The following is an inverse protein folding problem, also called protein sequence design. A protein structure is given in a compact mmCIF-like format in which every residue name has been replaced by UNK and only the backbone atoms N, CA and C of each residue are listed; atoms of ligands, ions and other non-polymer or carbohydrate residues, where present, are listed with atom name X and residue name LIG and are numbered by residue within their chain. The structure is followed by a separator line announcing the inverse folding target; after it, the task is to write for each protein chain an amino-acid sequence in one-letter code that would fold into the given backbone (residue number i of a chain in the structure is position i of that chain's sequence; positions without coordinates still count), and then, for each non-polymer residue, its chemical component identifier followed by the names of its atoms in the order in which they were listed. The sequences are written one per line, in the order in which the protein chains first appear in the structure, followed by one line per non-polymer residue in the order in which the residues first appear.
data_IF_754412055793
#
_entry.id   IF_754412055793
#
_cell.length_a   1.000
_cell.length_b   1.000
_cell.length_c   1.000
_cell.angle_alpha   90.00
_cell.angle_beta   90.00
_cell.angle_gamma   90.00
#
_symmetry.space_group_name_H-M   'P 1'
#
loop_
_entity.id
_entity.type
_entity.pdbx_description
1 polymer ?
#
# COMPACT_ATOMS: atom_id res chain seq x y z
N UNK A 1 -17.83 6.41 -2.44
CA UNK A 1 -19.37 6.86 -1.66
C UNK A 1 -18.65 8.21 -1.71
N UNK A 2 -19.63 9.17 -2.80
CA UNK A 2 -19.72 10.66 -2.79
C UNK A 2 -20.69 11.11 -2.26
N UNK A 3 -20.64 12.36 -1.51
CA UNK A 3 -21.25 13.22 -0.39
C UNK A 3 -21.20 14.63 -0.47
N UNK A 4 -22.11 15.42 0.35
CA UNK A 4 -21.75 16.89 0.25
C UNK A 4 -20.80 17.22 1.67
N UNK A 5 -20.36 18.20 2.10
CA UNK A 5 -19.25 18.17 3.04
C UNK A 5 -20.71 17.70 4.40
N UNK A 6 -22.18 18.63 4.30
CA UNK A 6 -23.26 18.92 5.33
C UNK A 6 -23.48 16.72 5.68
N UNK A 7 -23.24 16.24 4.58
CA UNK A 7 -23.96 14.71 5.07
C UNK A 7 -22.74 14.01 5.28
N UNK A 8 -21.55 14.66 5.24
CA UNK A 8 -20.04 13.89 5.96
C UNK A 8 -20.03 14.25 7.52
N UNK A 9 -20.51 15.71 7.42
CA UNK A 9 -20.40 15.80 9.04
C UNK A 9 -21.72 15.49 9.76
N UNK A 10 -22.76 14.92 9.13
CA UNK A 10 -23.78 14.60 9.71
C UNK A 10 -23.55 13.02 9.83
N UNK A 11 -22.99 12.52 9.12
CA UNK A 11 -22.58 11.20 8.79
C UNK A 11 -22.20 10.53 9.98
N UNK A 12 -22.88 9.55 10.35
CA UNK A 12 -22.50 8.67 11.88
C UNK A 12 -22.03 6.90 11.24
N UNK A 13 -20.78 6.72 11.87
CA UNK A 13 -20.18 5.41 11.92
C UNK A 13 -19.57 5.99 10.14
N UNK A 14 -18.71 6.70 10.38
CA UNK A 14 -17.81 6.89 9.30
C UNK A 14 -16.67 5.54 8.99
N UNK A 15 -16.82 5.97 7.55
CA UNK A 15 -16.17 4.73 6.87
C UNK A 15 -14.84 5.39 5.82
N UNK A 16 -13.53 5.22 6.04
CA UNK A 16 -12.75 6.45 5.06
C UNK A 16 -11.88 4.89 4.87
N UNK A 17 -11.16 5.38 3.02
CA UNK A 17 -10.26 4.63 3.07
C UNK A 17 -8.93 5.42 2.19
N UNK A 18 -8.10 5.73 2.68
CA UNK A 18 -6.77 6.38 2.72
C UNK A 18 -6.15 5.86 1.32
N UNK A 19 -6.10 6.13 0.75
CA UNK A 19 -5.14 6.50 -0.80
C UNK A 19 -3.86 6.96 -1.09
N UNK A 20 -2.97 6.40 -1.43
CA UNK A 20 -1.59 7.15 -1.74
C UNK A 20 -0.44 6.29 -1.93
N UNK A 21 0.32 6.82 -1.93
CA UNK A 21 1.97 6.35 -1.89
C UNK A 21 2.47 6.02 -0.60
N UNK A 22 3.19 5.18 -0.67
CA UNK A 22 4.21 4.27 0.46
C UNK A 22 4.74 5.25 1.37
N UNK A 23 4.74 5.42 2.38
CA UNK A 23 5.01 7.13 2.78
C UNK A 23 4.39 8.70 2.77
N UNK A 24 3.52 8.44 2.50
CA UNK A 24 2.70 9.88 2.36
C UNK A 24 1.95 10.25 3.48
N UNK A 25 1.99 9.27 4.43
CA UNK A 25 1.71 9.89 5.94
C UNK A 25 0.26 9.01 6.16
N UNK A 26 -0.52 8.75 5.13
CA UNK A 26 -1.58 7.58 5.42
C UNK A 26 -1.57 6.76 7.26
N UNK A 27 -0.41 5.82 7.50
CA UNK A 27 -0.56 5.53 8.67
C UNK A 27 -0.57 6.43 9.78
N UNK A 28 0.59 7.52 9.44
CA UNK A 28 0.51 8.35 10.31
C UNK A 28 -0.80 8.79 10.64
N UNK A 29 -1.01 9.55 9.35
CA UNK A 29 -3.05 10.25 9.96
C UNK A 29 -3.69 9.59 10.43
N UNK A 30 -4.27 7.82 10.02
CA UNK A 30 -4.53 7.32 10.76
C UNK A 30 -4.19 6.73 12.48
N UNK A 31 -3.37 6.91 13.11
CA UNK A 31 -3.14 6.73 14.28
C UNK A 31 -3.04 8.07 14.84
N UNK A 32 -3.50 8.91 14.12
CA UNK A 32 -3.57 10.17 15.22
C UNK A 32 -5.06 10.06 15.68
N UNK A 33 -6.15 9.38 14.61
CA UNK A 33 -7.11 9.01 15.09
C UNK A 33 -7.47 8.30 17.04
N UNK A 34 -8.19 8.34 17.40
CA UNK A 34 -8.62 8.00 18.85
C UNK A 34 -8.97 6.05 18.77
N UNK A 35 -7.97 5.68 19.27
CA UNK A 35 -8.38 4.73 19.59
C UNK A 35 -10.15 3.49 20.24
N UNK A 36 -9.92 4.19 21.02
CA UNK A 36 -11.65 4.39 21.38
C UNK A 36 -12.61 4.35 20.70
N UNK A 37 -12.49 4.69 19.35
CA UNK A 37 -14.13 5.43 18.97
C UNK A 37 -13.84 4.74 16.96
N UNK A 38 -12.77 5.12 16.57
CA UNK A 38 -11.89 4.42 15.32
C UNK A 38 -11.12 2.99 15.05
N UNK A 39 -11.66 2.18 14.60
CA UNK A 39 -11.13 1.22 13.99
C UNK A 39 -10.06 1.29 12.62
N UNK A 40 -8.94 1.17 13.06
CA UNK A 40 -7.73 1.06 12.24
C UNK A 40 -7.56 -0.27 12.02
N UNK A 41 -7.42 -0.53 10.03
CA UNK A 41 -7.46 -1.46 8.97
C UNK A 41 -6.50 -1.08 8.48
N UNK A 42 -5.70 -2.12 9.03
CA UNK A 42 -3.89 -1.91 8.04
C UNK A 42 -3.82 -2.63 7.25
N UNK A 43 -4.08 -2.42 5.55
CA UNK A 43 -4.22 -3.53 4.76
C UNK A 43 -2.89 -4.15 4.89
N UNK A 44 -1.79 -3.71 4.79
CA UNK A 44 -0.42 -4.06 4.68
C UNK A 44 -0.26 -5.00 6.15
N UNK A 45 -0.99 -5.24 7.35
CA UNK A 45 -1.03 -6.39 7.73
C UNK A 45 -1.83 -7.30 7.95
N UNK A 46 -2.88 -6.63 7.13
CA UNK A 46 -3.64 -8.05 6.60
C UNK A 46 -3.09 -8.73 5.40
N UNK A 47 -2.35 -7.91 4.52
CA UNK A 47 -1.82 -9.16 3.43
C UNK A 47 -0.82 -10.01 4.11
N UNK A 48 0.12 -9.23 4.86
CA UNK A 48 1.29 -10.18 5.62
C UNK A 48 0.48 -11.38 6.75
N UNK A 49 -0.66 -11.46 7.17
CA UNK A 49 -1.01 -12.18 8.40
C UNK A 49 -2.27 -13.23 7.81
N UNK A 50 -3.03 -12.86 6.76
CA UNK A 50 -3.94 -13.94 6.33
C UNK A 50 -3.58 -14.23 4.87
N UNK A 51 -3.32 -13.70 4.17
CA UNK A 51 -2.84 -13.63 2.23
C UNK A 51 -1.19 -14.15 2.10
N UNK A 52 -0.28 -13.73 2.75
CA UNK A 52 0.83 -13.76 2.79
C UNK A 52 1.33 -14.81 4.05
N UNK A 53 1.37 -15.19 5.01
CA UNK A 53 1.55 -15.58 6.31
C UNK A 53 2.05 -17.09 5.74
N UNK A 54 1.55 -17.65 4.93
CA UNK A 54 2.56 -18.96 4.96
C UNK A 54 3.45 -19.09 4.13
N UNK A 55 3.19 -18.33 2.46
CA UNK A 55 4.27 -17.75 1.28
C UNK A 55 5.86 -17.23 1.96
N UNK A 56 5.37 -16.31 3.14
CA UNK A 56 6.62 -15.71 3.92
C UNK A 56 7.14 -16.61 4.33
N UNK A 57 6.23 -17.36 5.42
CA UNK A 57 7.13 -18.61 6.42
C UNK A 57 7.65 -19.80 5.92
N UNK A 58 7.45 -19.99 4.53
CA UNK A 58 7.79 -21.09 3.53
C UNK A 58 9.17 -20.69 2.68
N UNK A 59 8.80 -19.44 2.49
CA UNK A 59 10.21 -18.56 2.11
C UNK A 59 11.19 -18.73 2.79
N UNK A 60 11.18 -18.48 4.34
CA UNK A 60 11.91 -18.44 5.62
C UNK A 60 12.48 -19.57 5.65
N UNK A 61 11.87 -21.09 5.66
CA UNK A 61 12.16 -22.07 5.85
C UNK A 61 12.77 -22.47 4.84
N UNK A 62 12.85 -22.17 3.85
CA UNK A 62 13.26 -22.82 2.27
C UNK A 62 14.94 -21.78 2.61
N UNK A 63 14.99 -20.87 3.24
CA UNK A 63 16.40 -20.11 3.30
C UNK A 63 17.20 -21.04 4.45
N UNK A 64 16.42 -21.35 5.79
CA UNK A 64 16.99 -21.96 6.67
C UNK A 64 17.64 -23.46 6.68
N UNK A 65 16.61 -23.92 5.48
CA UNK A 65 16.92 -25.40 5.01
C UNK A 65 17.88 -25.49 4.22
N UNK A 66 18.84 -24.38 3.76
CA UNK A 66 20.20 -24.25 3.32
C UNK A 66 21.28 -24.08 4.19
N UNK A 67 21.48 -23.99 5.73
CA UNK A 67 22.16 -24.33 6.52
C UNK A 67 21.65 -25.30 7.69
N UNK A 68 22.91 -26.66 7.24
CA UNK A 68 23.11 -27.40 7.79
C UNK A 68 22.62 -27.45 9.36
N UNK A 69 22.92 -26.79 10.09
CA UNK A 69 22.63 -26.63 11.51
C UNK A 69 21.48 -27.12 12.24
N UNK A 70 20.44 -25.59 11.03
CA UNK A 70 19.03 -25.34 11.10
C UNK A 70 18.51 -26.47 10.46
N UNK A 71 18.87 -27.06 9.35
CA UNK A 71 18.01 -28.10 8.73
C UNK A 71 17.92 -28.72 9.57
N UNK A 72 18.98 -29.81 10.36
CA UNK A 72 18.77 -30.89 11.07
C UNK A 72 17.53 -30.58 12.26
N UNK A 73 17.84 -28.98 13.07
CA UNK A 73 16.44 -28.82 14.07
C UNK A 73 15.30 -28.68 13.64
N UNK A 74 15.41 -28.28 12.31
CA UNK A 74 13.70 -28.50 11.82
C UNK A 74 13.31 -30.30 10.87
N UNK A 75 14.13 -30.86 10.64
CA UNK A 75 13.76 -32.03 10.27
C UNK A 75 13.35 -32.97 11.18
N UNK A 76 14.22 -32.50 12.89
CA UNK A 76 13.93 -33.27 13.91
C UNK A 76 12.65 -32.19 15.08
N UNK A 77 12.00 -31.57 14.07
CA UNK A 77 10.75 -30.83 15.31
C UNK A 77 11.54 -29.98 16.30
N UNK A 78 13.03 -29.46 16.48
CA UNK A 78 13.66 -28.80 17.72
C UNK A 78 13.12 -27.61 17.90
N UNK A 79 13.03 -27.12 16.30
CA UNK A 79 12.95 -25.45 16.16
C UNK A 79 11.38 -25.59 15.26
N UNK A 80 10.92 -24.46 15.43
CA UNK A 80 9.53 -24.05 14.71
C UNK A 80 10.26 -22.47 13.92
N UNK A 81 9.41 -22.45 12.86
CA UNK A 81 9.68 -20.55 11.98
C UNK A 81 8.69 -20.26 12.31
N UNK A 82 8.56 -19.21 12.73
CA UNK A 82 7.00 -18.22 11.95
C UNK A 82 7.55 -16.85 12.21
N UNK A 83 6.72 -16.04 11.18
CA UNK A 83 6.61 -14.90 11.29
C UNK A 83 6.25 -13.75 12.38
N UNK A 84 7.03 -12.64 12.95
CA UNK A 84 6.46 -11.57 13.52
C UNK A 84 6.06 -10.62 12.88
N UNK A 85 4.54 -10.25 12.36
CA UNK A 85 3.97 -9.26 11.48
C UNK A 85 3.44 -8.93 12.62
N UNK A 86 3.45 -7.58 12.75
CA UNK A 86 2.53 -6.10 13.68
C UNK A 86 2.36 -4.90 12.53
N UNK A 87 1.18 -3.99 12.92
CA UNK A 87 0.95 -2.77 12.43
C UNK A 87 2.45 -1.91 12.46
N UNK A 88 3.05 -2.40 13.08
CA UNK A 88 4.45 -1.38 13.51
C UNK A 88 5.40 -2.27 12.20
N UNK A 89 5.47 -3.56 12.12
CA UNK A 89 6.10 -4.18 11.95
C UNK A 89 6.02 -5.10 10.70
N UNK A 90 6.44 -4.54 9.33
CA UNK A 90 5.79 -4.84 7.53
C UNK A 90 6.95 -5.66 7.75
N UNK A 91 7.98 -5.93 7.89
CA UNK A 91 9.12 -5.93 7.21
C UNK A 91 9.56 -7.37 6.62
N UNK A 92 8.55 -8.55 7.15
CA UNK A 92 8.36 -9.84 6.79
C UNK A 92 7.85 -9.95 5.44
N UNK A 93 7.14 -8.66 4.95
CA UNK A 93 6.26 -8.74 3.68
C UNK A 93 7.11 -8.20 2.44
N UNK A 94 8.29 -7.37 3.08
CA UNK A 94 9.00 -6.43 2.09
C UNK A 94 10.27 -7.52 2.07
N UNK A 95 11.12 -8.12 3.08
CA UNK A 95 11.73 -9.60 2.61
C UNK A 95 11.09 -10.66 1.56
N UNK A 96 9.85 -10.84 1.76
CA UNK A 96 9.48 -11.60 0.90
C UNK A 96 8.97 -11.23 -0.62
N UNK A 97 8.84 -9.79 -0.39
CA UNK A 97 8.67 -9.39 -1.89
C UNK A 97 10.27 -9.28 -2.77
N UNK A 98 11.26 -8.95 -1.75
CA UNK A 98 12.50 -8.94 -2.33
C UNK A 98 12.76 -7.90 -3.53
N UNK A 99 14.07 -8.27 -4.02
CA UNK A 99 13.83 -7.75 -5.19
C UNK A 99 14.99 -8.19 -6.48
N UNK A 100 14.34 -7.91 -7.86
CA UNK A 100 15.03 -8.44 -8.63
C UNK A 100 16.72 -8.37 -8.60
N UNK A 101 17.57 -9.43 -9.58
CA UNK A 101 18.93 -8.85 -9.83
C UNK A 101 19.57 -10.23 -9.49
N UNK A 102 21.24 -9.66 -9.65
CA UNK A 102 22.03 -10.64 -9.11
C UNK A 102 22.05 -11.87 -8.05
N UNK A 103 21.93 -13.03 -8.37
CA UNK A 103 21.83 -13.53 -6.84
C UNK A 103 22.83 -13.50 -5.73
N UNK A 104 23.83 -13.53 -5.76
CA UNK A 104 25.15 -13.22 -4.71
C UNK A 104 24.95 -11.84 -4.54
N UNK A 105 24.11 -11.44 -5.01
CA UNK A 105 23.55 -9.64 -4.31
C UNK A 105 22.56 -10.01 -3.63
N UNK A 106 21.60 -11.01 -3.56
CA UNK A 106 20.58 -10.99 -2.68
C UNK A 106 19.12 -10.83 -3.72
N UNK A 107 19.46 -10.88 -4.82
CA UNK A 107 18.40 -10.34 -6.10
C UNK A 107 17.98 -11.81 -6.36
N UNK A 108 16.79 -12.02 -6.74
CA UNK A 108 15.81 -12.90 -7.45
C UNK A 108 15.60 -13.03 -8.60
N UNK A 109 15.59 -13.95 -9.13
CA UNK A 109 15.57 -14.80 -10.36
C UNK A 109 14.23 -13.85 -10.99
N UNK A 110 14.14 -13.32 -12.39
CA UNK A 110 12.72 -12.94 -12.88
C UNK A 110 11.43 -13.52 -12.63
N UNK A 111 11.46 -14.77 -12.67
CA UNK A 111 10.43 -15.79 -12.46
C UNK A 111 9.88 -15.83 -11.25
N UNK A 112 11.03 -15.93 -9.92
CA UNK A 112 10.48 -15.95 -8.62
C UNK A 112 10.33 -14.80 -8.31
N UNK A 113 10.92 -13.26 -8.99
CA UNK A 113 10.58 -12.20 -8.24
C UNK A 113 8.92 -11.85 -8.90
N UNK A 114 8.62 -12.17 -10.48
CA UNK A 114 7.10 -11.88 -10.86
C UNK A 114 6.56 -12.84 -9.94
N UNK A 115 6.46 -13.93 -9.84
CA UNK A 115 5.86 -14.83 -8.88
C UNK A 115 4.98 -13.96 -7.66
N UNK A 116 6.10 -13.46 -6.98
CA UNK A 116 6.14 -12.98 -5.68
C UNK A 116 4.83 -11.78 -5.65
N UNK A 117 5.31 -10.58 -6.69
CA UNK A 117 4.62 -9.64 -7.48
C UNK A 117 3.05 -10.41 -7.31
N UNK A 118 2.83 -11.29 -8.06
CA UNK A 118 1.42 -12.09 -8.42
C UNK A 118 1.09 -12.20 -7.53
N UNK A 119 1.53 -12.60 -6.53
CA UNK A 119 1.21 -13.57 -5.17
C UNK A 119 0.68 -12.26 -4.22
N UNK A 120 1.68 -10.79 -4.40
CA UNK A 120 1.51 -9.70 -3.50
C UNK A 120 0.04 -9.04 -3.61
N UNK A 121 -0.02 -9.00 -5.32
CA UNK A 121 -1.16 -8.52 -5.75
C UNK A 121 -2.50 -9.29 -5.37
N UNK A 122 -2.53 -10.35 -5.27
CA UNK A 122 -3.35 -11.48 -4.99
C UNK A 122 -3.99 -11.01 -3.71
N UNK A 123 -2.63 -11.05 -2.90
CA UNK A 123 -3.13 -10.87 -1.33
C UNK A 123 -3.45 -9.08 -1.22
N UNK A 124 -3.19 -8.09 -1.89
CA UNK A 124 -3.31 -6.76 -1.72
C UNK A 124 -5.31 -6.76 -2.03
N UNK A 125 -5.24 -7.30 -3.79
CA UNK A 125 -6.88 -7.47 -3.98
C UNK A 125 -7.82 -8.06 -2.48
N UNK A 126 -7.54 -8.96 -2.03
CA UNK A 126 -8.18 -9.88 -1.29
C UNK A 126 -8.17 -9.18 -0.19
N UNK A 127 -7.28 -8.23 0.88
CA UNK A 127 -7.30 -7.46 1.64
C UNK A 127 -8.50 -6.05 1.70
N UNK A 128 -8.17 -5.38 0.18
CA UNK A 128 -9.17 -4.71 0.04
C UNK A 128 -10.62 -5.14 -0.20
N UNK A 129 -10.71 -6.38 -0.67
CA UNK A 129 -12.52 -7.01 -0.76
C UNK A 129 -12.78 -7.02 0.96
N UNK A 130 -11.71 -7.83 1.71
CA UNK A 130 -12.11 -7.85 3.44
C UNK A 130 -12.56 -6.78 3.77
N UNK A 131 -12.51 -5.30 3.56
CA UNK A 131 -12.55 -4.19 3.79
C UNK A 131 -14.29 -3.89 4.35
N UNK A 132 -15.11 -4.25 3.82
CA UNK A 132 -16.54 -4.87 4.13
C UNK A 132 -16.76 -6.11 5.15
N UNK A 133 -16.08 -6.73 5.10
CA UNK A 133 -16.56 -7.63 6.35
C UNK A 133 -16.47 -7.24 7.84
N UNK A 134 -15.09 -6.90 7.26
CA UNK A 134 -14.43 -5.89 8.50
C UNK A 134 -15.08 -4.05 9.21
N UNK A 135 -15.64 -3.90 8.01
CA UNK A 135 -16.57 -2.72 8.65
C UNK A 135 -17.83 -3.41 9.55
N UNK A 136 -18.46 -4.28 9.20
CA UNK A 136 -19.65 -5.31 10.48
C UNK A 136 -19.13 -5.16 11.21
N UNK A 137 -17.21 -6.29 10.86
CA UNK A 137 -17.15 -6.59 12.22
C UNK A 137 -16.63 -5.66 13.45
N UNK A 138 -16.41 -4.37 13.07
CA UNK A 138 -15.68 -3.09 13.60
C UNK A 138 -16.84 -2.74 14.75
N UNK A 139 -18.16 -2.56 13.66
CA UNK A 139 -19.29 -2.27 14.79
C UNK A 139 -19.88 -3.38 15.50
N UNK A 140 -20.53 -4.28 14.87
CA UNK A 140 -21.08 -5.04 15.50
C UNK A 140 -20.13 -5.98 16.71
N UNK A 141 -19.19 -6.44 16.71
CA UNK A 141 -17.98 -7.53 17.44
C UNK A 141 -17.70 -6.66 18.53
N UNK A 142 -16.53 -5.57 17.86
CA UNK A 142 -15.70 -4.50 18.52
C UNK A 142 -16.43 -3.11 19.18
N UNK A 143 -17.70 -2.80 19.02
CA UNK A 143 -18.23 -1.56 19.19
C UNK A 143 -17.43 -0.24 18.46
N UNK A 144 -16.50 0.27 17.79
CA UNK A 144 -16.59 0.70 17.25
C UNK A 144 -17.24 1.49 16.24
N UNK A 145 -17.15 2.75 16.58
CA UNK A 145 -17.98 3.86 16.14
C UNK A 145 -17.85 4.36 14.77
N UNK A 146 -16.41 4.04 14.43
CA UNK A 146 -15.93 4.32 12.98
C UNK A 146 -14.44 3.69 12.49
N UNK A 147 -14.41 3.39 11.66
CA UNK A 147 -13.26 2.91 10.65
C UNK A 147 -12.48 3.46 9.77
N UNK A 148 -11.25 3.12 9.84
CA UNK A 148 -10.69 3.68 8.70
C UNK A 148 -9.73 2.38 8.22
N UNK A 149 -9.63 2.69 6.93
CA UNK A 149 -8.41 1.48 6.34
C UNK A 149 -7.46 1.99 5.71
N UNK A 150 -5.93 2.26 6.10
CA UNK A 150 -4.84 2.22 5.43
C UNK A 150 -4.45 1.52 4.56
N UNK A 151 -4.85 1.66 3.24
CA UNK A 151 -4.30 1.41 2.01
C UNK A 151 -2.71 0.95 1.63
N UNK A 152 -2.06 0.12 1.25
CA UNK A 152 -0.86 -0.76 0.90
C UNK A 152 -0.80 1.04 -0.13
N UNK A 153 0.94 0.79 -0.85
CA UNK A 153 1.32 1.86 -1.38
C UNK A 153 1.03 1.66 -3.07
N UNK A 154 0.09 0.01 -3.66
CA UNK A 154 0.11 -0.02 -4.80
C UNK A 154 -1.45 -0.13 -5.51
N UNK A 155 -2.50 0.21 -4.30
CA UNK A 155 -4.11 -0.04 -4.96
C UNK A 155 -4.26 0.47 -6.26
N UNK A 156 -3.81 0.94 -6.73
CA UNK A 156 -3.52 1.71 -8.11
C UNK A 156 -3.39 1.41 -8.98
N UNK A 157 -2.77 0.20 -9.05
CA UNK A 157 -2.18 -0.66 -9.84
C UNK A 157 -2.84 -2.52 -10.00
N UNK A 158 -3.97 -2.70 -9.20
CA UNK A 158 -4.53 -3.78 -8.96
C UNK A 158 -5.39 -4.13 -10.11
N UNK A 159 -5.71 -3.45 -10.69
CA UNK A 159 -6.64 -3.05 -11.73
C UNK A 159 -7.71 -4.09 -11.81
N UNK A 160 -8.63 -3.83 -10.36
CA UNK A 160 -9.55 -4.72 -10.30
C UNK A 160 -10.77 -4.18 -9.62
N UNK A 161 -11.79 -3.96 -10.70
CA UNK A 161 -13.23 -3.04 -10.29
C UNK A 161 -13.83 -3.62 -9.74
N UNK A 162 -13.97 -4.82 -8.65
CA UNK A 162 -14.56 -5.28 -7.62
C UNK A 162 -13.72 -4.53 -6.64
N UNK A 163 -12.47 -4.40 -6.35
CA UNK A 163 -11.81 -3.55 -5.07
C UNK A 163 -12.27 -2.58 -5.25
N UNK A 164 -12.48 -1.78 -6.56
CA UNK A 164 -13.02 -0.17 -6.59
C UNK A 164 -14.92 0.03 -6.37
N UNK A 165 -15.64 -1.01 -6.83
CA UNK A 165 -16.75 -0.79 -5.81
C UNK A 165 -16.74 -1.62 -4.59
N UNK A 166 -15.87 -2.18 -4.32
CA UNK A 166 -16.10 -2.77 -2.47
C UNK A 166 -15.74 -1.41 -1.91
N UNK A 167 -14.29 -0.73 -2.27
CA UNK A 167 -13.87 0.38 -1.37
C UNK A 167 -15.44 2.09 -1.59
N UNK A 168 -15.63 1.95 -3.00
CA UNK A 168 -16.38 2.87 -3.51
C UNK A 168 -17.82 2.99 -2.49
N UNK A 169 -17.80 1.63 -2.57
CA UNK A 169 -19.35 1.77 -1.75
C UNK A 169 -19.58 1.49 -0.32
N UNK A 170 -18.48 1.32 0.16
CA UNK A 170 -18.62 1.24 1.56
C UNK A 170 -17.70 2.00 2.17
N UNK A 171 -16.96 3.28 1.82
CA UNK A 171 -16.29 4.06 2.45
C UNK A 171 -16.05 5.23 1.55
N UNK A 172 -15.71 6.19 2.45
CA UNK A 172 -15.38 7.27 1.73
C UNK A 172 -13.78 7.22 1.23
N UNK A 173 -13.51 7.58 0.00
CA UNK A 173 -12.06 7.25 -0.49
C UNK A 173 -11.34 8.76 -0.72
N UNK A 174 -10.56 8.71 -0.08
CA UNK A 174 -9.98 9.86 0.40
C UNK A 174 -8.37 9.80 -0.26
N UNK A 175 -7.96 10.41 -1.30
CA UNK A 175 -6.53 10.53 -1.92
C UNK A 175 -5.65 11.18 -1.28
N UNK A 176 -4.52 11.15 -0.71
CA UNK A 176 -3.60 11.63 -0.02
C UNK A 176 -2.10 12.11 -1.22
N UNK A 177 -2.41 13.02 -2.12
CA UNK A 177 -1.61 14.13 -3.34
C UNK A 177 -0.48 14.30 -2.48
N UNK A 178 0.48 13.18 -3.01
CA UNK A 178 2.58 14.38 -3.05
C UNK A 178 2.67 15.42 -3.86
N UNK A 179 2.69 16.35 -3.19
CA UNK A 179 3.04 17.25 -4.07
C UNK A 179 4.74 17.33 -4.38
N UNK A 180 5.38 18.00 -5.14
CA UNK A 180 6.48 17.87 -5.27
C UNK A 180 7.74 17.58 -4.43
N UNK A 181 7.81 18.39 -3.06
CA UNK A 181 8.55 18.43 -2.29
C UNK A 181 8.59 16.99 -1.60
N UNK A 182 7.62 16.17 -1.57
CA UNK A 182 7.19 15.35 -0.34
C UNK A 182 7.63 14.00 -1.68
N UNK A 183 7.10 14.21 -2.59
CA UNK A 183 7.87 13.32 -3.58
C UNK A 183 9.56 13.35 -4.22
N UNK A 184 10.22 14.56 -3.52
CA UNK A 184 11.91 14.40 -3.69
C UNK A 184 12.00 13.97 -2.27
N UNK A 185 11.99 14.09 -1.52
CA UNK A 185 11.72 13.37 0.29
C UNK A 185 11.29 11.89 0.05
N UNK A 186 10.36 11.07 -0.96
CA UNK A 186 10.01 9.69 -1.17
C UNK A 186 11.37 9.12 -1.38
N UNK A 187 11.58 9.97 -3.02
CA UNK A 187 12.91 9.82 -3.66
C UNK A 187 13.64 9.64 -3.17
N UNK A 188 14.68 10.59 -2.28
CA UNK A 188 15.66 10.56 -1.61
C UNK A 188 15.88 9.21 -0.58
N UNK A 189 14.86 9.25 0.00
CA UNK A 189 14.48 7.76 0.93
C UNK A 189 14.96 6.45 0.37
N UNK A 190 14.59 6.19 -0.94
CA UNK A 190 14.44 5.39 -1.38
C UNK A 190 15.87 5.09 -2.22
N UNK A 191 16.43 5.90 -2.38
CA UNK A 191 17.94 6.43 -3.08
C UNK A 191 18.77 5.71 -1.68
N UNK A 192 18.23 6.22 -0.60
CA UNK A 192 19.29 5.97 0.93
C UNK A 192 19.33 4.50 1.21
N UNK A 193 17.93 4.43 1.59
CA UNK A 193 17.47 3.00 1.86
C UNK A 193 16.44 2.04 0.76
N UNK A 194 17.22 1.59 -0.17
CA UNK A 194 16.32 0.69 -1.43
C UNK A 194 15.36 -0.53 -0.89
N UNK A 195 14.01 0.32 -0.49
CA UNK A 195 13.56 -1.09 0.33
C UNK A 195 12.47 -1.79 -1.60
N UNK A 196 12.15 -3.04 -1.12
CA UNK A 196 11.18 -3.68 -1.78
C UNK A 196 10.33 -3.41 -2.28
N UNK A 197 9.31 -3.00 -3.50
CA UNK A 197 8.57 -2.19 -3.93
C UNK A 197 7.56 -3.18 -5.10
N UNK A 198 6.17 -3.41 -5.25
CA UNK A 198 5.39 -3.92 -5.64
C UNK A 198 5.09 -3.04 -7.39
N UNK A 199 5.30 -3.29 -8.37
CA UNK A 199 5.22 -3.21 -9.77
C UNK A 199 4.35 -3.62 -10.67
N UNK A 200 3.39 -3.11 -10.84
CA UNK A 200 2.28 -3.76 -12.49
C UNK A 200 3.40 -4.60 -13.30
N UNK A 201 2.87 -5.73 -13.67
CA UNK A 201 3.77 -6.71 -14.36
C UNK A 201 3.97 -5.85 -15.78
N UNK A 202 3.36 -5.00 -16.47
CA UNK A 202 3.54 -4.52 -17.42
C UNK A 202 4.73 -3.28 -17.95
N UNK A 203 4.37 -2.95 -16.37
CA UNK A 203 5.18 -1.29 -15.79
C UNK A 203 6.44 -2.09 -16.16
N UNK A 204 6.56 -3.10 -15.27
CA UNK A 204 7.94 -3.71 -14.77
C UNK A 204 8.53 -4.41 -15.77
N UNK A 205 8.13 -4.92 -17.18
CA UNK A 205 8.47 -5.64 -18.15
C UNK A 205 9.03 -4.05 -19.08
N UNK A 206 8.41 -3.20 -19.26
CA UNK A 206 9.18 -1.84 -20.16
C UNK A 206 9.88 -1.49 -19.09
N UNK A 207 10.08 -1.67 -17.94
CA UNK A 207 11.41 -0.80 -17.20
C UNK A 207 12.74 -1.25 -16.88
N UNK A 208 12.58 -2.56 -17.11
CA UNK A 208 13.18 -4.08 -17.07
C UNK A 208 14.02 -3.51 -18.51
N UNK A 209 13.15 -3.80 -19.54
CA UNK A 209 14.04 -3.75 -20.84
C UNK A 209 14.48 -2.48 -20.98
N UNK A 210 14.13 -1.44 -20.14
CA UNK A 210 14.52 0.01 -20.77
C UNK A 210 15.69 0.45 -20.12
N UNK A 211 15.98 -0.65 -18.38
CA UNK A 211 16.93 -0.52 -18.02
C UNK A 211 18.68 -1.67 -18.49
N UNK A 212 18.03 -2.19 -18.96
CA UNK A 212 18.94 -3.18 -19.23
C UNK A 212 19.82 -2.97 -21.05
N UNK A 213 18.90 -2.22 -21.77
CA UNK A 213 19.49 -1.51 -22.79
C UNK A 213 20.26 -0.14 -22.34
N UNK A 214 19.43 0.71 -21.26
CA UNK A 214 20.30 1.80 -20.77
C UNK A 214 21.54 1.09 -20.26
N UNK A 215 22.11 -0.08 -19.39
CA UNK A 215 23.18 -0.38 -18.74
C UNK A 215 24.16 -1.28 -19.51
N UNK A 216 23.54 -1.51 -21.02
CA UNK A 216 24.30 -2.70 -21.39
C UNK A 216 24.02 -3.95 -21.30
N UNK A 217 23.49 -4.14 -20.10
CA UNK A 217 23.41 -5.52 -19.72
C UNK A 217 22.73 -6.30 -20.83
N UNK A 218 22.98 -7.93 -20.79
CA UNK A 218 22.31 -8.87 -21.21
C UNK A 218 21.04 -9.61 -20.78
N UNK A 219 21.32 -9.75 -19.30
CA UNK A 219 20.18 -10.36 -18.52
C UNK A 219 19.87 -9.61 -17.11
N UNK A 220 19.02 -10.04 -16.94
CA UNK A 220 18.09 -9.64 -15.31
C UNK A 220 19.33 -9.91 -14.10
N UNK A 221 19.89 -10.98 -14.06
CA UNK A 221 21.10 -11.63 -13.16
C UNK A 221 22.34 -10.54 -13.24
N UNK A 222 22.42 -9.81 -14.45
CA UNK A 222 23.70 -9.06 -14.07
C UNK A 222 23.00 -7.12 -13.45
N UNK A 223 21.35 -7.35 -13.54
CA UNK A 223 20.78 -6.41 -12.35
C UNK A 223 21.78 -6.36 -10.71
N UNK A 224 22.20 -5.10 -10.35
CA UNK A 224 22.82 -4.42 -9.09
C UNK A 224 20.98 -4.47 -8.41
N UNK A 225 20.35 -5.34 -7.93
CA UNK A 225 19.10 -4.73 -6.70
C UNK A 225 18.89 -3.82 -6.90
N UNK A 226 19.96 -3.31 -5.97
CA UNK A 226 19.57 -1.96 -4.73
C UNK A 226 19.69 -0.40 -5.82
N UNK A 227 20.61 -0.64 -7.10
CA UNK A 227 20.69 0.15 -8.42
C UNK A 227 19.49 0.36 -9.29
N UNK A 228 18.80 -0.88 -9.18
CA UNK A 228 17.54 -0.76 -10.17
C UNK A 228 16.44 -0.49 -9.36
N UNK A 229 15.83 -0.85 -8.02
CA UNK A 229 15.09 -0.29 -7.28
C UNK A 229 15.30 1.44 -7.25
N UNK A 230 16.37 1.92 -7.20
CA UNK A 230 16.81 3.54 -7.01
C UNK A 230 16.27 4.05 -8.44
N UNK A 231 16.77 3.19 -9.56
CA UNK A 231 16.24 3.88 -10.68
C UNK A 231 14.92 4.13 -11.28
N UNK A 232 14.06 2.82 -10.78
CA UNK A 232 13.00 2.73 -10.94
C UNK A 232 11.83 3.58 -10.06
N UNK A 233 12.47 4.03 -9.37
CA UNK A 233 11.24 4.41 -8.41
C UNK A 233 10.80 5.81 -8.50
N UNK A 234 11.58 7.03 -9.08
CA UNK A 234 11.08 8.11 -9.81
C UNK A 234 10.41 7.86 -10.90
N UNK A 235 10.39 6.73 -11.53
CA UNK A 235 9.78 6.46 -12.57
C UNK A 235 8.08 5.68 -12.22
N UNK A 236 8.22 5.26 -11.13
CA UNK A 236 6.98 4.30 -10.40
C UNK A 236 5.79 5.70 -9.68
N UNK A 237 6.73 6.38 -9.27
CA UNK A 237 5.95 8.09 -8.97
C UNK A 237 5.44 8.73 -9.71
N UNK A 238 5.97 8.84 -11.19
CA UNK A 238 5.62 9.44 -11.71
C UNK A 238 4.06 8.31 -12.62
N UNK A 239 4.22 7.27 -12.95
CA UNK A 239 2.89 6.12 -13.70
C UNK A 239 1.86 6.06 -12.33
N UNK A 240 2.27 6.06 -11.25
CA UNK A 240 0.81 5.85 -10.49
C UNK A 240 -0.08 7.39 -9.29
N UNK A 241 0.66 8.22 -10.32
CA UNK A 241 0.18 9.88 -9.53
C UNK A 241 -1.13 9.94 -10.52
N UNK A 242 -1.09 9.66 -11.68
CA UNK A 242 -2.10 9.90 -12.72
C UNK A 242 -3.69 8.49 -12.37
N UNK A 243 -2.86 7.48 -11.59
CA UNK A 243 -3.64 6.39 -11.10
C UNK A 243 -4.15 6.33 -10.30
N UNK A 244 -3.61 7.13 -9.33
CA UNK A 244 -4.27 7.19 -8.15
C UNK A 244 -5.38 8.87 -7.99
N UNK A 245 -4.82 10.12 -9.01
CA UNK A 245 -5.56 11.01 -9.70
C UNK A 245 -7.03 10.65 -10.23
N UNK A 246 -7.13 9.69 -11.27
CA UNK A 246 -8.50 8.95 -11.96
C UNK A 246 -9.36 8.20 -10.98
N UNK A 247 -9.13 7.72 -9.75
CA UNK A 247 -9.80 6.60 -8.70
C UNK A 247 -9.94 7.77 -8.33
N UNK A 248 -9.94 9.23 -7.47
CA UNK A 248 -10.23 10.07 -6.69
C UNK A 248 -11.53 10.86 -7.04
N UNK A 249 -11.08 11.17 -8.51
CA UNK A 249 -12.00 12.13 -9.23
C UNK A 249 -13.37 11.05 -9.93
N UNK A 250 -12.68 9.56 -9.80
CA UNK A 250 -14.25 9.07 -10.25
C UNK A 250 -14.64 9.01 -8.57
N UNK A 251 -13.70 8.35 -7.74
CA UNK A 251 -14.85 7.13 -6.68
C UNK A 251 -14.58 8.76 -5.74
N UNK A 252 -13.82 9.04 -5.04
CA UNK A 252 -12.94 9.97 -3.99
C UNK A 252 -13.27 11.57 -4.29
N UNK A 253 -12.23 11.88 -2.97
CA UNK A 253 -11.44 13.25 -2.94
C UNK A 253 -9.95 13.05 -2.95
N UNK A 254 -9.29 14.28 -3.77
CA UNK A 254 -8.05 14.25 -3.08
C UNK A 254 -7.78 15.74 -2.11
N UNK A 255 -7.09 15.38 -1.32
CA UNK A 255 -6.41 15.93 0.27
C UNK A 255 -4.79 16.05 -0.20
N UNK A 256 -4.10 17.20 -0.30
CA UNK A 256 -2.97 17.28 -0.14
C UNK A 256 -2.33 16.71 1.10
N UNK A 257 -0.87 16.12 1.08
CA UNK A 257 -0.42 15.14 2.06
C UNK A 257 0.08 16.06 2.92
N UNK A 258 0.87 17.06 2.30
CA UNK A 258 1.29 18.53 3.37
C UNK A 258 0.28 18.81 4.41
N UNK A 259 -1.09 18.60 4.34
CA UNK A 259 -2.01 19.40 4.94
C UNK A 259 -2.43 18.20 5.94
N UNK A 260 -1.94 16.58 6.29
CA UNK A 260 -1.38 15.76 7.31
C UNK A 260 -1.09 16.34 7.84
N UNK A 261 0.48 17.32 8.47
CA UNK A 261 0.82 17.61 9.18
C UNK A 261 -0.11 18.49 10.22
N UNK A 262 -0.75 19.09 9.71
CA UNK A 262 -1.53 19.81 10.61
C UNK A 262 -2.82 19.11 11.22
N UNK A 263 -2.80 18.07 11.26
CA UNK A 263 -3.84 17.22 12.08
C UNK A 263 -3.41 16.43 13.28
N UNK A 264 -3.72 16.76 13.86
CA UNK A 264 -3.57 16.32 15.48
C UNK A 264 -4.23 15.40 16.32
N UNK A 265 -5.43 15.36 15.72
CA UNK A 265 -7.04 14.89 16.44
C UNK A 265 -8.12 14.66 15.21
N UNK A 266 -8.59 14.08 15.70
CA UNK A 266 -9.99 13.64 15.30
C UNK A 266 -10.75 14.97 14.69
N UNK A 267 -10.92 15.85 15.33
CA UNK A 267 -11.38 17.02 15.12
C UNK A 267 -10.53 17.84 13.95
N UNK A 268 -9.25 18.37 13.83
CA UNK A 268 -8.77 18.78 12.83
C UNK A 268 -8.81 17.61 11.44
N UNK A 269 -8.61 15.83 11.76
CA UNK A 269 -9.03 14.88 10.57
C UNK A 269 -10.34 15.41 9.59
N UNK A 270 -11.18 15.43 10.53
CA UNK A 270 -12.69 15.67 9.86
C UNK A 270 -13.03 16.87 9.39
N UNK A 271 -12.26 18.11 10.15
CA UNK A 271 -12.26 19.45 9.10
C UNK A 271 -11.28 19.41 8.05
N UNK A 272 -10.38 19.04 7.82
CA UNK A 272 -9.35 18.55 6.75
C UNK A 272 -10.12 17.84 5.63
N UNK A 273 -11.07 16.66 5.88
CA UNK A 273 -11.60 15.70 4.96
C UNK A 273 -12.86 16.91 4.17
N UNK A 274 -14.11 17.55 5.58
CA UNK A 274 -14.68 18.59 5.21
C UNK A 274 -13.84 19.63 4.02
N UNK A 275 -13.53 20.16 4.54
CA UNK A 275 -13.07 21.22 3.27
C UNK A 275 -12.30 20.28 1.86
N UNK A 276 -12.01 19.73 2.17
CA UNK A 276 -11.55 18.75 0.46
C UNK A 276 -13.28 18.31 0.24
N UNK A 277 -13.90 17.99 0.77
CA UNK A 277 -15.47 17.96 0.23
C UNK A 277 -15.89 19.19 -0.44
N UNK A 278 -15.90 20.13 0.34
CA UNK A 278 -16.87 21.39 -0.38
C UNK A 278 -15.88 21.90 -1.26
N UNK A 279 -13.97 22.09 -1.75
CA UNK A 279 -13.42 22.60 -2.77
C UNK A 279 -13.85 21.41 -3.89
N UNK A 280 -14.04 20.43 -3.46
CA UNK A 280 -14.51 19.28 -4.93
C UNK A 280 -15.58 20.10 -5.48
N UNK A 281 -16.94 20.62 -4.51
CA UNK A 281 -18.57 21.14 -5.07
C UNK A 281 -18.32 22.15 -5.92
N UNK A 282 -17.32 22.94 -5.41
CA UNK A 282 -17.21 24.67 -5.90
C UNK A 282 -16.19 24.23 -7.07
N UNK A 283 -15.52 22.68 -7.56
CA UNK A 283 -15.20 23.12 -8.83
C UNK A 283 -16.30 21.90 -9.87
N UNK A 284 -17.26 21.08 -9.55
CA UNK A 284 -17.59 20.97 -10.19
C UNK A 284 -19.22 21.88 -10.17
N UNK A 285 -19.37 23.00 -9.65
CA UNK A 285 -20.14 23.90 -9.93
C UNK A 285 -20.09 24.72 -11.13
N UNK A 286 -18.45 24.87 -10.84
CA UNK A 286 -17.66 25.57 -12.32
C UNK A 286 -17.39 25.18 -13.69
N UNK A 287 -17.94 23.99 -13.69
CA UNK A 287 -17.43 22.97 -14.87
C UNK A 287 -19.50 22.38 -15.31
N UNK A 288 -19.65 23.12 -14.93
CA UNK A 288 -21.61 22.84 -15.28
C UNK A 288 -22.06 21.28 -15.28
N UNK A 289 -21.10 20.21 -14.44
CA UNK A 289 -21.63 18.73 -14.86
C UNK A 289 -22.44 18.87 -12.91
N UNK A 290 -23.50 18.96 -13.22
CA UNK A 290 -24.66 18.85 -11.70
C UNK A 290 -25.28 17.18 -12.21
#
# INVERSE_FOLDING_TARGET
MRMSRDDFLQWKNKAITLLGMSGVGKTTLANQLPKSSWFHYSADYRIGTKYLAEPIVDNIKKQAMRVDFLRELLLHDSIYICSNITVHNLEPISAFLGKIGHPRLGGLSTEEFKERQRLHREAEIGAMKDVKAFIAKAHEIYGYANFINDTGGSVCELNDEEVLKVLSDNTLIIYLRADKDIERKLITRQKQKPKPLYFQEDFLDRRLSEYLRAKGLRSTDEIIPNEFVQWIFPKLVEHRRPLYQAIADEYGYTVEARDVEQVHDEASFLELLATALQAAQGKRRVSGEA
#
